data_IF_691782132382
#
_entry.id   IF_691782132382
#
_cell.length_a   1.000
_cell.length_b   1.000
_cell.length_c   1.000
_cell.angle_alpha   90.00
_cell.angle_beta   90.00
_cell.angle_gamma   90.00
#
_symmetry.space_group_name_H-M   'P 1'
#
loop_
_entity.id
_entity.type
_entity.pdbx_description
1 polymer ?
#
# COMPACT_ATOMS: atom_id res chain seq x y z
N UNK A 1 48.68 -23.10 -52.94
CA UNK A 1 50.02 -22.56 -52.73
C UNK A 1 50.24 -22.20 -50.85
N UNK A 2 50.31 -23.16 -50.12
CA UNK A 2 51.17 -22.97 -48.90
C UNK A 2 51.71 -21.62 -48.75
N UNK A 3 51.94 -21.59 -46.91
CA UNK A 3 51.54 -22.72 -45.74
C UNK A 3 51.15 -21.22 -44.55
N UNK A 4 51.50 -21.72 -43.51
CA UNK A 4 50.89 -21.28 -42.09
C UNK A 4 52.50 -21.40 -41.12
N UNK A 5 52.45 -20.76 -40.02
CA UNK A 5 53.27 -20.69 -39.15
C UNK A 5 52.58 -19.48 -38.16
N UNK A 6 53.78 -20.19 -37.06
CA UNK A 6 52.98 -20.46 -35.64
C UNK A 6 53.16 -19.20 -34.02
N UNK A 7 52.66 -19.47 -33.20
CA UNK A 7 52.58 -18.56 -31.90
C UNK A 7 52.02 -19.26 -30.71
N UNK A 8 52.79 -20.38 -30.39
CA UNK A 8 52.29 -21.09 -29.24
C UNK A 8 52.55 -20.31 -28.25
N UNK A 9 51.64 -20.08 -26.98
CA UNK A 9 51.53 -20.27 -25.41
C UNK A 9 50.95 -19.29 -24.50
N UNK A 10 50.58 -20.23 -23.60
CA UNK A 10 49.90 -19.94 -22.27
C UNK A 10 50.93 -19.34 -20.84
N UNK A 11 50.33 -18.43 -20.08
CA UNK A 11 50.24 -19.05 -19.08
C UNK A 11 49.50 -18.06 -18.55
N UNK A 12 47.92 -18.65 -17.86
CA UNK A 12 47.70 -18.59 -16.43
C UNK A 12 47.78 -16.74 -15.97
N UNK A 13 46.34 -16.38 -15.55
CA UNK A 13 46.11 -15.27 -14.65
C UNK A 13 44.80 -15.40 -13.81
N UNK A 14 45.19 -15.96 -12.57
CA UNK A 14 44.13 -15.84 -11.74
C UNK A 14 43.28 -14.07 -11.75
N UNK A 15 42.37 -13.65 -12.32
CA UNK A 15 41.96 -12.63 -12.28
C UNK A 15 40.68 -13.03 -11.36
N UNK A 16 40.55 -12.94 -10.25
CA UNK A 16 40.05 -12.81 -9.16
C UNK A 16 39.10 -11.66 -9.44
N UNK A 17 37.86 -12.02 -9.93
CA UNK A 17 36.69 -10.65 -10.40
C UNK A 17 36.17 -11.03 -8.99
N UNK A 18 36.96 -9.37 -8.45
CA UNK A 18 36.15 -9.05 -7.26
C UNK A 18 34.55 -9.10 -7.36
N UNK A 19 33.99 -9.89 -6.60
CA UNK A 19 32.12 -10.37 -6.88
C UNK A 19 31.64 -8.70 -6.07
N UNK A 20 31.29 -8.16 -6.64
CA UNK A 20 30.56 -7.15 -6.00
C UNK A 20 29.76 -7.51 -5.21
N UNK A 21 29.85 -7.28 -3.66
CA UNK A 21 28.91 -7.96 -2.78
C UNK A 21 27.62 -6.73 -3.37
N UNK A 22 26.87 -7.84 -3.19
CA UNK A 22 25.64 -7.00 -3.45
C UNK A 22 25.08 -6.89 -2.02
N UNK A 23 25.05 -5.83 -1.36
CA UNK A 23 24.43 -5.34 -0.42
C UNK A 23 23.08 -5.79 -1.07
N UNK A 24 22.52 -6.54 0.10
CA UNK A 24 21.49 -7.46 0.46
C UNK A 24 20.52 -6.42 0.34
N UNK A 25 19.64 -5.63 -0.65
CA UNK A 25 18.45 -5.15 -0.16
C UNK A 25 17.47 -6.09 -0.04
N UNK A 26 17.29 -5.96 1.41
CA UNK A 26 15.92 -7.07 2.02
C UNK A 26 14.55 -6.79 0.44
N UNK A 27 14.39 -7.54 -0.01
CA UNK A 27 13.66 -7.71 -1.12
C UNK A 27 11.96 -7.90 -0.58
N UNK A 28 11.72 -6.83 -0.04
CA UNK A 28 10.19 -6.94 0.32
C UNK A 28 9.61 -6.79 -1.09
N UNK A 29 8.37 -7.56 -0.79
CA UNK A 29 7.59 -8.74 -2.30
C UNK A 29 7.81 -7.28 -3.33
N UNK A 30 8.54 -7.26 -4.67
CA UNK A 30 8.25 -5.86 -5.06
C UNK A 30 7.17 -5.38 -6.26
N UNK A 31 6.24 -6.44 -6.35
CA UNK A 31 4.50 -6.19 -7.23
C UNK A 31 3.80 -7.29 -6.23
N UNK A 32 3.51 -6.22 -5.25
CA UNK A 32 1.93 -6.77 -4.74
C UNK A 32 0.76 -6.66 -5.95
N UNK A 33 0.27 -7.34 -5.37
CA UNK A 33 -0.98 -7.86 -6.91
C UNK A 33 -2.41 -6.52 -6.71
N UNK A 34 -2.91 -6.19 -7.56
CA UNK A 34 -4.12 -6.01 -6.94
C UNK A 34 -4.83 -6.23 -6.12
N UNK A 35 -5.43 -5.43 -5.45
CA UNK A 35 -6.67 -5.76 -4.42
C UNK A 35 -7.40 -6.46 -4.48
N UNK A 36 -7.93 -6.06 -5.53
CA UNK A 36 -9.56 -6.77 -6.24
C UNK A 36 -9.44 -8.47 -7.12
N UNK A 37 -8.41 -7.90 -7.88
CA UNK A 37 -8.66 -9.93 -8.56
C UNK A 37 -7.44 -9.94 -8.91
N UNK A 38 -6.28 -9.62 -7.94
CA UNK A 38 -5.30 -10.53 -7.61
C UNK A 38 -4.00 -10.49 -8.68
N UNK A 39 -3.89 -9.83 -10.23
CA UNK A 39 -3.26 -10.08 -11.17
C UNK A 39 -1.92 -8.54 -10.72
N UNK A 40 -0.97 -9.35 -11.03
CA UNK A 40 0.53 -8.53 -10.98
C UNK A 40 0.77 -7.18 -11.57
N UNK A 41 -0.59 -6.43 -11.93
CA UNK A 41 -0.50 -5.55 -12.90
C UNK A 41 -0.92 -4.16 -11.83
N UNK A 42 -0.51 -3.01 -11.98
CA UNK A 42 -0.37 -2.29 -11.16
C UNK A 42 -0.84 -0.69 -12.10
N UNK A 43 -1.60 -0.31 -12.33
CA UNK A 43 -1.96 1.18 -12.45
C UNK A 43 -1.80 2.08 -12.01
N UNK A 44 -3.32 2.46 -10.60
CA UNK A 44 -3.25 3.12 -9.64
C UNK A 44 -2.60 2.41 -8.20
N UNK A 45 -2.14 3.12 -7.37
CA UNK A 45 -2.06 3.10 -6.42
C UNK A 45 -3.15 3.41 -5.34
N UNK A 46 -3.57 3.80 -4.17
CA UNK A 46 -4.21 4.69 -2.82
C UNK A 46 -3.82 3.98 -2.06
N UNK A 47 -3.71 4.90 -0.85
CA UNK A 47 -3.15 4.93 0.80
C UNK A 47 -4.34 4.88 1.90
N UNK A 48 -4.67 3.94 2.48
CA UNK A 48 -5.74 3.65 3.23
C UNK A 48 -5.39 3.86 4.79
N UNK A 49 -5.61 4.41 5.67
CA UNK A 49 -5.69 3.75 7.62
C UNK A 49 -5.23 2.72 7.58
N UNK A 50 -4.15 2.00 8.63
CA UNK A 50 -4.01 0.55 9.37
C UNK A 50 -5.20 -0.15 9.68
N UNK A 51 -6.43 0.87 9.99
CA UNK A 51 -7.26 -0.22 10.57
C UNK A 51 -8.39 -0.26 9.52
N UNK A 52 -8.34 0.36 8.15
CA UNK A 52 -9.11 -0.33 7.32
C UNK A 52 -8.54 -1.69 7.09
N UNK A 53 -7.77 -2.21 7.18
CA UNK A 53 -7.56 -3.42 6.97
C UNK A 53 -8.49 -4.58 7.45
N UNK A 54 -9.60 -3.62 8.61
CA UNK A 54 -10.76 -4.78 9.17
C UNK A 54 -11.45 -4.81 8.53
N UNK A 55 -11.69 -4.06 7.38
CA UNK A 55 -12.87 -4.09 6.47
C UNK A 55 -12.76 -4.87 5.25
N UNK A 56 -11.49 -5.34 4.98
CA UNK A 56 -10.92 -6.40 3.80
C UNK A 56 -11.11 -7.40 4.09
N UNK A 57 -11.32 -8.22 3.07
CA UNK A 57 -11.28 -9.57 3.26
C UNK A 57 -9.69 -10.35 3.41
N UNK A 58 -9.72 -11.45 3.84
CA UNK A 58 -8.26 -11.94 5.06
C UNK A 58 -7.55 -10.73 5.86
N UNK A 59 -8.65 -9.86 6.52
CA UNK A 59 -7.56 -8.68 7.47
C UNK A 59 -7.65 -9.17 8.91
N UNK A 60 -8.36 -10.46 9.14
CA UNK A 60 -8.36 -11.00 10.43
C UNK A 60 -6.69 -11.27 10.56
N UNK A 61 -6.20 -11.82 10.22
CA UNK A 61 -4.89 -12.36 10.73
C UNK A 61 -3.45 -11.27 10.94
N UNK A 62 -3.84 -9.76 10.38
CA UNK A 62 -3.21 -8.77 10.09
C UNK A 62 -3.10 -8.19 11.49
N UNK A 63 -1.99 -7.84 12.33
CA UNK A 63 -1.94 -6.92 13.30
C UNK A 63 -1.87 -5.90 13.15
N UNK A 64 -3.03 -5.35 12.80
CA UNK A 64 -3.33 -3.62 12.50
C UNK A 64 -2.51 -2.25 12.72
N UNK A 65 -2.74 -2.47 14.72
CA UNK A 65 -2.19 -1.45 15.24
C UNK A 65 -0.73 -2.09 15.01
N UNK A 66 -0.48 -3.26 14.26
CA UNK A 66 1.39 -2.95 14.43
C UNK A 66 2.05 -2.47 12.92
N UNK A 67 1.14 -1.84 12.58
CA UNK A 67 1.64 -1.49 11.06
C UNK A 67 2.04 0.26 11.44
N UNK A 68 3.18 -0.08 10.60
CA UNK A 68 4.26 1.49 10.49
C UNK A 68 2.93 2.07 9.25
N UNK A 69 2.88 3.36 9.19
CA UNK A 69 2.44 4.33 8.39
C UNK A 69 0.69 3.92 7.89
N UNK A 70 0.71 4.23 6.55
CA UNK A 70 -0.42 3.96 5.96
C UNK A 70 -0.15 2.38 5.14
N UNK A 71 -1.12 1.76 4.79
CA UNK A 71 -1.49 0.90 4.22
C UNK A 71 -1.92 0.95 2.79
N UNK A 72 -0.95 0.55 1.68
CA UNK A 72 -1.06 0.92 0.29
C UNK A 72 -1.39 -0.10 -0.28
N UNK A 73 -2.92 0.38 -1.07
CA UNK A 73 -3.87 -0.62 -1.98
C UNK A 73 -2.84 -0.56 -3.49
N UNK A 74 -3.14 -1.29 -4.24
CA UNK A 74 -2.83 -1.51 -5.22
C UNK A 74 -3.94 -1.92 -6.42
N UNK A 75 -3.94 -1.19 -7.53
CA UNK A 75 -5.12 -1.55 -8.93
C UNK A 75 -4.44 -1.34 -10.54
N UNK A 76 -5.44 -2.53 -10.73
CA UNK A 76 -5.30 -2.80 -12.21
C UNK A 76 -6.12 -1.87 -13.08
N UNK A 77 -6.29 -1.42 -14.59
CA UNK A 77 -6.97 -0.52 -14.74
C UNK A 77 -8.21 -0.87 -14.54
N UNK A 78 -8.40 -1.93 -15.14
CA UNK A 78 -9.88 -2.50 -14.90
C UNK A 78 -10.71 -2.31 -13.39
N UNK A 79 -10.10 -2.88 -12.98
CA UNK A 79 -10.03 -2.37 -11.55
C UNK A 79 -10.35 -1.23 -10.72
N UNK A 80 -9.59 -0.29 -11.26
CA UNK A 80 -9.47 1.02 -11.06
C UNK A 80 -10.79 2.07 -11.75
N UNK A 81 -11.08 1.41 -12.70
CA UNK A 81 -12.00 2.19 -13.03
C UNK A 81 -13.50 1.55 -12.16
N UNK A 82 -13.61 0.62 -11.96
CA UNK A 82 -14.64 0.10 -10.98
C UNK A 82 -14.66 0.59 -9.31
N UNK A 83 -13.02 0.61 -9.08
CA UNK A 83 -12.88 1.49 -7.97
C UNK A 83 -13.29 2.91 -7.97
N UNK A 84 -13.55 3.82 -8.62
CA UNK A 84 -13.95 4.94 -9.06
C UNK A 84 -15.07 5.40 -8.57
N UNK A 85 -16.15 4.36 -9.74
CA UNK A 85 -17.62 4.50 -9.62
C UNK A 85 -18.46 3.88 -8.32
N UNK A 86 -17.29 3.11 -7.85
CA UNK A 86 -18.04 2.59 -6.60
C UNK A 86 -17.78 3.53 -5.21
N UNK A 87 -16.32 4.70 -5.51
CA UNK A 87 -16.38 5.32 -3.93
C UNK A 87 -16.79 6.59 -5.28
N UNK A 88 -17.02 7.38 -6.12
CA UNK A 88 -17.21 8.45 -6.24
C UNK A 88 -18.68 8.53 -6.93
N UNK A 89 -19.68 7.53 -7.71
CA UNK A 89 -20.69 7.34 -8.03
C UNK A 89 -21.75 6.56 -7.20
N UNK A 90 -21.83 5.59 -6.40
CA UNK A 90 -22.31 4.71 -6.10
C UNK A 90 -22.55 4.62 -4.48
N UNK A 91 -21.97 5.90 -3.71
CA UNK A 91 -21.40 5.72 -1.90
C UNK A 91 -21.46 4.33 -1.82
N UNK A 92 -20.56 3.37 -2.42
CA UNK A 92 -20.14 2.00 -2.05
C UNK A 92 -18.79 1.96 -1.44
N UNK A 93 -18.51 0.94 -0.35
CA UNK A 93 -17.22 0.98 -0.37
C UNK A 93 -16.20 0.02 -0.60
N UNK A 94 -14.85 0.24 -1.50
CA UNK A 94 -14.48 -0.92 -2.24
C UNK A 94 -13.86 -1.73 -1.28
N UNK A 95 -13.63 -1.24 -0.07
CA UNK A 95 -12.32 -2.56 0.87
C UNK A 95 -13.11 -3.71 1.00
N UNK A 96 -14.72 -3.92 1.41
CA UNK A 96 -15.32 -4.83 1.32
C UNK A 96 -14.71 -5.80 0.84
N UNK A 97 -14.28 -5.99 -0.37
CA UNK A 97 -13.89 -6.82 -1.49
C UNK A 97 -12.23 -7.04 -1.75
N UNK A 98 -11.59 -6.16 -1.29
CA UNK A 98 -9.84 -5.74 -1.42
C UNK A 98 -9.56 -7.14 -0.41
N UNK A 99 -8.56 -7.69 -0.86
CA UNK A 99 -7.82 -8.60 -0.27
C UNK A 99 -6.64 -8.51 0.53
N UNK A 100 -6.28 -8.10 1.87
CA UNK A 100 -5.54 -7.75 3.00
C UNK A 100 -4.36 -8.54 2.44
N UNK A 101 -3.91 -9.85 1.68
CA UNK A 101 -3.03 -10.24 1.81
C UNK A 101 -2.18 -9.48 0.06
N UNK A 102 -3.24 -8.73 -0.19
CA UNK A 102 -2.54 -8.07 -1.87
C UNK A 102 -2.21 -6.28 -1.32
N UNK A 103 -2.44 -6.63 -0.29
CA UNK A 103 -1.93 -4.69 0.59
C UNK A 103 -0.34 -4.67 0.64
N UNK A 104 0.31 -3.57 0.00
CA UNK A 104 1.53 -2.69 0.93
C UNK A 104 1.68 -2.48 2.27
N UNK A 105 2.43 -2.99 3.33
CA UNK A 105 2.69 -2.41 4.45
C UNK A 105 3.62 -2.53 5.17
N UNK A 106 4.09 -1.96 5.89
CA UNK A 106 5.24 -1.99 6.86
C UNK A 106 5.11 -2.29 8.25
N UNK A 107 5.47 -3.42 8.69
CA UNK A 107 5.19 -3.96 10.01
C UNK A 107 6.59 -3.63 11.21
N UNK A 108 6.54 -3.15 12.29
CA UNK A 108 7.06 -2.95 13.23
C UNK A 108 8.13 -4.23 13.22
N UNK A 109 9.49 -3.46 13.14
CA UNK A 109 10.94 -4.88 13.28
C UNK A 109 11.01 -5.60 14.38
N UNK A 110 10.16 -5.14 15.58
CA UNK A 110 11.00 -4.99 17.17
C UNK A 110 9.73 -6.38 17.95
N UNK A 111 9.35 -7.22 16.97
CA UNK A 111 8.72 -8.54 17.22
C UNK A 111 9.18 -9.62 17.73
N UNK A 112 9.97 -9.39 19.06
CA UNK A 112 10.54 -10.48 19.66
C UNK A 112 9.63 -11.16 20.31
N UNK A 113 9.04 -12.27 20.22
CA UNK A 113 7.73 -13.00 20.56
C UNK A 113 7.82 -12.94 22.17
N UNK A 114 9.02 -12.45 22.64
CA UNK A 114 9.09 -12.89 24.83
C UNK A 114 8.29 -11.53 24.87
N UNK A 115 8.02 -10.51 24.14
CA UNK A 115 8.31 -9.14 24.89
C UNK A 115 6.71 -8.23 24.02
N UNK A 116 5.66 -9.02 23.49
CA UNK A 116 5.02 -8.74 22.63
C UNK A 116 3.31 -8.93 23.37
N UNK A 117 3.54 -9.92 24.22
CA UNK A 117 2.78 -10.01 25.35
C UNK A 117 2.13 -9.00 26.16
N UNK A 118 3.09 -8.30 26.67
CA UNK A 118 3.61 -7.10 27.51
C UNK A 118 3.34 -5.84 27.14
N UNK A 119 3.15 -5.64 25.38
CA UNK A 119 3.50 -4.23 24.72
C UNK A 119 2.31 -3.40 24.90
N UNK A 120 1.99 -2.41 25.22
CA UNK A 120 0.91 -1.61 24.49
C UNK A 120 0.67 -1.65 23.17
N UNK A 121 -0.34 -2.10 22.63
CA UNK A 121 -1.02 -1.82 21.01
C UNK A 121 -0.48 -0.08 21.16
N UNK A 122 -0.13 -0.27 19.44
CA UNK A 122 -0.05 1.17 18.84
C UNK A 122 -1.23 1.65 18.80
N UNK A 123 -1.03 3.45 19.29
CA UNK A 123 -1.97 4.19 19.21
C UNK A 123 -2.37 4.50 17.82
N UNK A 124 -3.18 4.53 17.30
CA UNK A 124 -3.23 4.96 15.51
C UNK A 124 -3.57 6.61 15.61
N UNK A 125 -4.09 6.88 16.96
CA UNK A 125 -5.47 8.02 16.68
C UNK A 125 -4.23 9.35 15.92
N UNK A 126 -2.84 9.77 16.00
CA UNK A 126 -2.88 10.94 15.49
C UNK A 126 -2.28 10.72 14.05
N UNK A 127 -1.62 9.16 13.22
CA UNK A 127 -1.99 8.72 12.08
C UNK A 127 -3.34 8.91 11.42
N UNK A 128 -4.56 8.58 12.51
CA UNK A 128 -5.84 8.49 11.46
C UNK A 128 -6.38 10.16 11.48
N UNK A 129 -6.07 10.60 12.38
CA UNK A 129 -6.05 12.25 12.58
C UNK A 129 -5.55 12.93 11.39
N UNK A 130 -4.78 12.64 11.00
CA UNK A 130 -3.75 13.42 9.87
C UNK A 130 -4.40 12.22 8.45
N UNK A 131 -4.16 11.29 8.45
CA UNK A 131 -5.08 11.24 6.74
C UNK A 131 -6.35 11.71 6.71
N UNK A 132 -7.24 11.91 8.19
CA UNK A 132 -8.45 12.30 7.80
C UNK A 132 -8.31 13.45 7.58
N UNK A 133 -7.48 14.86 8.29
CA UNK A 133 -7.20 15.77 7.99
C UNK A 133 -6.55 16.00 5.99
N UNK A 134 -5.54 15.19 6.12
CA UNK A 134 -5.41 15.34 3.98
C UNK A 134 -6.15 14.74 3.34
N UNK A 135 -7.35 13.85 3.65
CA UNK A 135 -8.51 13.55 2.73
C UNK A 135 -9.43 14.85 2.72
N UNK A 136 -9.88 15.04 3.72
CA UNK A 136 -10.53 16.89 4.09
C UNK A 136 -10.51 17.82 2.66
N UNK A 137 -8.49 17.75 3.40
CA UNK A 137 -8.16 19.21 2.43
C UNK A 137 -8.29 18.59 0.92
N UNK A 138 -8.01 17.35 0.68
CA UNK A 138 -7.88 16.91 -0.87
C UNK A 138 -9.16 17.10 -1.55
N UNK A 139 -10.65 16.99 -0.85
CA UNK A 139 -12.05 17.52 -1.36
C UNK A 139 -12.31 18.71 -0.82
N UNK A 140 -11.76 19.54 -0.27
CA UNK A 140 -11.87 20.75 -0.54
C UNK A 140 -11.25 21.52 -1.83
N UNK A 141 -10.45 20.89 -2.00
CA UNK A 141 -9.54 21.11 -3.17
C UNK A 141 -9.76 20.75 -5.15
N UNK A 142 -10.99 19.34 -4.72
CA UNK A 142 -11.93 19.03 -6.04
C UNK A 142 -11.86 19.97 -7.32
N UNK A 143 -11.59 21.88 -7.22
CA UNK A 143 -11.81 22.72 -7.91
C UNK A 143 -10.57 22.96 -8.58
N UNK A 144 -9.35 22.18 -7.81
CA UNK A 144 -8.39 23.25 -8.43
C UNK A 144 -7.65 21.79 -9.18
N UNK A 145 -6.37 22.80 -10.29
CA UNK A 145 -6.01 22.27 -11.61
C UNK A 145 -4.82 21.16 -11.09
N UNK A 146 -4.88 21.19 -9.89
CA UNK A 146 -3.70 20.13 -9.29
C UNK A 146 -4.31 19.04 -8.71
N UNK A 147 -5.20 18.77 -8.49
CA UNK A 147 -6.05 17.87 -7.62
C UNK A 147 -6.14 16.97 -8.58
N UNK A 148 -5.70 15.25 -8.73
CA UNK A 148 -6.02 14.39 -9.38
C UNK A 148 -7.14 13.56 -8.69
N UNK A 149 -8.09 12.77 -10.24
CA UNK A 149 -9.20 12.38 -9.91
C UNK A 149 -8.87 11.06 -8.69
N UNK A 150 -7.50 10.33 -8.67
CA UNK A 150 -7.05 9.86 -8.13
C UNK A 150 -6.94 9.99 -6.33
N UNK A 151 -6.38 11.73 -6.06
CA UNK A 151 -6.44 11.87 -5.04
C UNK A 151 -8.01 11.86 -4.10
N UNK A 152 -8.81 12.43 -4.97
CA UNK A 152 -9.91 12.27 -4.73
C UNK A 152 -10.52 11.41 -4.63
N UNK A 153 -10.60 10.34 -5.11
CA UNK A 153 -10.47 8.59 -4.65
C UNK A 153 -10.20 8.15 -3.40
N UNK A 154 -8.94 7.81 -3.26
CA UNK A 154 -8.44 7.89 -2.09
C UNK A 154 -8.91 8.54 -1.08
N UNK A 155 -8.94 10.67 -0.66
CA UNK A 155 -9.64 11.23 -0.49
C UNK A 155 -10.98 10.29 0.71
N UNK A 156 -12.01 9.80 -0.85
CA UNK A 156 -13.01 9.70 0.13
C UNK A 156 -13.20 8.07 0.04
N UNK A 157 -12.08 7.02 -0.14
CA UNK A 157 -11.90 5.82 0.32
C UNK A 157 -11.74 5.49 1.75
N UNK A 158 -10.66 7.07 2.19
CA UNK A 158 -9.96 6.82 3.31
C UNK A 158 -10.89 7.12 4.87
N UNK A 159 -11.53 8.51 4.03
CA UNK A 159 -12.96 9.08 5.03
C UNK A 159 -13.85 7.94 5.37
N UNK A 160 -14.46 7.36 4.39
CA UNK A 160 -15.34 6.16 4.62
C UNK A 160 -14.68 4.96 5.26
N UNK A 161 -13.99 4.63 5.33
CA UNK A 161 -13.13 3.47 6.33
C UNK A 161 -12.93 4.73 7.55
N UNK A 162 -12.63 5.08 7.85
CA UNK A 162 -12.68 6.00 9.09
C UNK A 162 -14.02 6.40 9.73
N UNK A 163 -15.30 6.42 9.26
CA UNK A 163 -16.43 6.54 9.12
C UNK A 163 -17.42 4.84 9.80
N UNK A 164 -17.15 4.23 8.77
CA UNK A 164 -17.26 2.87 9.02
C UNK A 164 -16.87 1.81 10.75
N UNK A 165 -15.58 2.49 10.64
CA UNK A 165 -14.82 1.83 12.00
C UNK A 165 -15.34 2.81 12.85
N UNK A 166 -16.06 3.56 12.71
CA UNK A 166 -16.39 4.61 13.81
C UNK A 166 -15.14 5.49 14.67
N UNK A 167 -14.31 6.06 13.51
CA UNK A 167 -13.13 6.83 14.15
C UNK A 167 -13.71 8.36 13.90
N UNK A 168 -14.72 8.49 12.92
CA UNK A 168 -15.27 9.50 12.71
C UNK A 168 -16.43 9.38 12.85
N UNK A 169 -17.05 10.54 13.69
CA UNK A 169 -18.64 10.91 13.07
C UNK A 169 -18.98 12.09 12.41
N UNK A 170 -19.98 11.74 11.45
CA UNK A 170 -20.55 12.12 10.25
C UNK A 170 -21.90 12.93 10.86
N UNK A 171 -22.05 12.96 11.72
CA UNK A 171 -23.40 13.16 12.46
C UNK A 171 -23.49 14.39 12.54
N UNK A 172 -23.04 15.31 12.28
CA UNK A 172 -23.39 16.86 12.28
C UNK A 172 -24.49 17.35 11.34
N UNK A 173 -25.28 16.64 10.47
CA UNK A 173 -26.70 17.19 9.87
C UNK A 173 -27.94 17.57 10.78
N UNK A 174 -27.87 18.37 11.25
CA UNK A 174 -29.22 19.02 11.75
C UNK A 174 -30.03 18.56 11.08
N UNK A 175 -30.93 17.52 11.37
CA UNK A 175 -32.44 17.26 10.62
C UNK A 175 -33.20 18.13 11.70
N UNK A 176 -33.69 19.06 10.65
CA UNK A 176 -34.52 20.11 11.52
C UNK A 176 -35.77 19.58 10.97
N UNK A 177 -36.98 19.66 11.45
CA UNK A 177 -38.31 18.61 11.72
C UNK A 177 -39.02 19.08 10.08
#
# INVERSE_FOLDING_TARGET
MCPPGPGETDPTESDTLLRPVRIGVYAGLKNTPCCLCGRDDTHTRIAVPPRAIRLMENGEPIAWRDVVGTVTLRFCADDWDLVSDLAVEMDAHPLSRCNAAHVSLDLREDHEALLSATKAETDQTELEARVESEAEATLDAVGDPYTEERDVVEAIVALRALEELGVRDVSSDPVAP
#
